data_IF_374701013714
#
_entry.id   IF_374701013714
#
_cell.length_a   1.000
_cell.length_b   1.000
_cell.length_c   1.000
_cell.angle_alpha   90.00
_cell.angle_beta   90.00
_cell.angle_gamma   90.00
#
_symmetry.space_group_name_H-M   'P 1'
#
loop_
_entity.id
_entity.type
_entity.pdbx_description
1 polymer ?
#
# COMPACT_ATOMS: atom_id res chain seq x y z
N UNK A 1 1.06 -52.00 -13.70
CA UNK A 1 1.54 -51.42 -13.18
C UNK A 1 2.30 -50.23 -14.26
N UNK A 2 1.31 -49.68 -15.50
CA UNK A 2 2.14 -48.24 -15.81
C UNK A 2 2.61 -48.73 -17.41
N UNK A 3 3.38 -50.13 -17.21
CA UNK A 3 4.17 -50.18 -18.64
C UNK A 3 4.24 -51.17 -19.16
N UNK A 4 4.22 -51.47 -20.48
CA UNK A 4 4.58 -52.99 -21.12
C UNK A 4 6.00 -53.27 -21.19
N UNK A 5 6.02 -54.65 -20.54
CA UNK A 5 7.40 -55.47 -20.08
C UNK A 5 8.48 -55.58 -21.08
N UNK A 6 8.22 -55.03 -22.74
CA UNK A 6 9.00 -55.81 -23.29
C UNK A 6 9.42 -53.82 -24.33
N UNK A 7 9.26 -52.82 -23.56
CA UNK A 7 9.37 -51.65 -23.77
C UNK A 7 10.49 -50.77 -23.50
N UNK A 8 11.60 -51.47 -23.77
CA UNK A 8 12.98 -50.46 -23.09
C UNK A 8 13.16 -49.45 -23.45
N UNK A 9 12.41 -48.42 -24.33
CA UNK A 9 12.88 -47.13 -24.78
C UNK A 9 12.63 -46.15 -24.44
N UNK A 10 11.54 -46.66 -22.51
CA UNK A 10 11.69 -45.22 -21.76
C UNK A 10 12.53 -45.40 -20.49
N UNK A 11 13.26 -46.45 -20.46
CA UNK A 11 14.45 -47.02 -19.16
C UNK A 11 15.19 -45.77 -19.54
N UNK A 12 15.65 -45.56 -18.55
CA UNK A 12 17.05 -44.58 -18.37
C UNK A 12 17.80 -45.24 -18.38
N UNK A 13 19.26 -45.04 -18.82
CA UNK A 13 20.38 -46.15 -19.08
C UNK A 13 20.94 -46.72 -17.86
N UNK A 14 20.22 -48.07 -17.52
CA UNK A 14 20.92 -48.47 -16.17
C UNK A 14 22.65 -48.62 -16.28
N UNK A 15 23.38 -48.01 -15.57
CA UNK A 15 24.50 -47.90 -15.98
C UNK A 15 25.01 -48.98 -14.57
N UNK A 16 25.96 -49.82 -14.78
CA UNK A 16 26.19 -51.04 -13.49
C UNK A 16 26.66 -50.07 -12.36
N UNK A 17 26.59 -50.92 -11.63
CA UNK A 17 26.53 -49.98 -10.48
C UNK A 17 28.10 -49.29 -9.40
N UNK A 18 28.35 -48.50 -10.07
CA UNK A 18 29.55 -47.89 -9.81
C UNK A 18 30.27 -48.28 -8.80
N UNK A 19 31.96 -48.87 -8.41
CA UNK A 19 32.18 -49.24 -7.40
C UNK A 19 32.22 -47.90 -6.49
N UNK A 20 32.36 -48.15 -5.09
CA UNK A 20 31.64 -47.42 -4.12
C UNK A 20 32.67 -46.30 -3.71
N UNK A 21 33.92 -46.05 -4.65
CA UNK A 21 34.91 -44.26 -4.51
C UNK A 21 34.61 -43.51 -5.86
N UNK A 22 33.78 -44.05 -6.28
CA UNK A 22 33.30 -42.91 -7.37
C UNK A 22 31.81 -41.61 -7.11
N UNK A 23 32.70 -40.84 -6.75
CA UNK A 23 32.37 -39.64 -6.55
C UNK A 23 31.25 -39.78 -7.99
N UNK A 24 29.77 -39.49 -7.65
CA UNK A 24 28.95 -38.91 -8.85
C UNK A 24 29.40 -37.75 -9.89
N UNK A 25 29.80 -38.69 -11.00
CA UNK A 25 30.68 -37.17 -11.63
C UNK A 25 29.32 -36.23 -11.95
N UNK A 26 30.00 -34.91 -11.65
CA UNK A 26 28.68 -33.85 -12.48
C UNK A 26 28.38 -34.19 -14.04
N UNK A 27 29.03 -34.70 -14.80
CA UNK A 27 28.37 -35.07 -15.79
C UNK A 27 27.10 -36.41 -16.00
N UNK A 28 26.85 -36.80 -14.53
CA UNK A 28 25.95 -38.00 -14.58
C UNK A 28 24.43 -36.95 -14.13
N UNK A 29 25.03 -36.02 -13.21
CA UNK A 29 24.09 -35.04 -12.49
C UNK A 29 23.38 -34.23 -13.85
N UNK A 30 24.45 -33.67 -14.74
CA UNK A 30 24.07 -32.97 -15.82
C UNK A 30 23.28 -33.68 -16.99
N UNK A 31 23.25 -35.08 -16.98
CA UNK A 31 22.56 -35.96 -17.86
C UNK A 31 21.13 -36.17 -17.31
N UNK A 32 21.13 -36.21 -15.84
CA UNK A 32 19.94 -36.64 -15.25
C UNK A 32 19.02 -34.91 -15.24
N UNK A 33 19.98 -33.87 -15.45
CA UNK A 33 19.14 -32.82 -15.23
C UNK A 33 18.75 -32.35 -16.57
N UNK A 34 19.15 -32.86 -17.30
CA UNK A 34 18.88 -32.99 -18.86
C UNK A 34 17.48 -33.82 -19.34
N UNK A 35 17.61 -34.85 -18.65
CA UNK A 35 16.85 -36.16 -18.77
C UNK A 35 15.26 -35.37 -18.22
N UNK A 36 15.42 -34.71 -17.22
CA UNK A 36 14.01 -34.00 -16.43
C UNK A 36 14.20 -32.68 -17.17
N UNK A 37 14.74 -32.15 -17.89
CA UNK A 37 14.36 -30.68 -18.22
C UNK A 37 14.90 -29.47 -17.43
N UNK A 38 16.06 -30.12 -15.88
CA UNK A 38 16.29 -29.08 -15.30
C UNK A 38 18.09 -28.42 -15.92
N UNK A 39 17.44 -27.52 -16.39
CA UNK A 39 18.66 -26.69 -16.64
C UNK A 39 19.17 -26.43 -15.35
N UNK A 40 20.89 -26.63 -15.74
CA UNK A 40 21.66 -26.21 -15.07
C UNK A 40 22.02 -24.90 -14.09
N UNK A 41 22.68 -24.77 -13.21
CA UNK A 41 21.87 -23.27 -12.39
C UNK A 41 23.05 -22.12 -12.35
N UNK A 42 24.13 -22.52 -13.17
CA UNK A 42 24.90 -21.70 -14.15
C UNK A 42 24.78 -21.20 -15.38
N UNK A 43 23.27 -21.86 -16.18
CA UNK A 43 23.39 -21.15 -17.39
C UNK A 43 21.92 -20.25 -17.23
N UNK A 44 21.45 -19.06 -16.09
CA UNK A 44 21.23 -18.42 -15.95
C UNK A 44 20.64 -17.59 -16.76
N UNK A 45 21.19 -17.93 -17.67
CA UNK A 45 21.48 -16.14 -18.75
C UNK A 45 20.78 -15.58 -19.46
N UNK A 46 19.37 -15.95 -19.93
CA UNK A 46 18.54 -15.44 -21.36
C UNK A 46 16.80 -15.95 -21.22
N UNK A 47 17.06 -17.73 -21.15
CA UNK A 47 15.72 -17.43 -21.34
C UNK A 47 15.27 -17.63 -19.61
N UNK A 48 15.59 -17.65 -18.18
CA UNK A 48 15.04 -17.28 -16.95
C UNK A 48 14.42 -15.87 -17.26
N UNK A 49 15.44 -14.73 -17.88
CA UNK A 49 15.01 -12.96 -18.06
C UNK A 49 13.65 -13.10 -18.97
N UNK A 50 13.77 -13.60 -20.04
CA UNK A 50 12.42 -14.17 -20.79
C UNK A 50 11.88 -14.58 -19.98
N UNK A 51 11.33 -15.87 -19.56
CA UNK A 51 10.50 -15.87 -18.68
C UNK A 51 9.77 -15.33 -17.16
N UNK A 52 10.67 -15.13 -16.41
CA UNK A 52 10.21 -14.32 -15.35
C UNK A 52 9.91 -12.73 -16.03
N UNK A 53 10.19 -12.29 -17.42
CA UNK A 53 9.46 -10.96 -17.84
C UNK A 53 7.84 -11.20 -18.20
N UNK A 54 7.79 -12.04 -19.11
CA UNK A 54 6.50 -13.06 -19.93
C UNK A 54 5.39 -13.66 -18.72
N UNK A 55 6.27 -13.86 -17.69
CA UNK A 55 5.43 -14.34 -16.44
C UNK A 55 4.89 -13.66 -15.37
N UNK A 56 5.99 -12.40 -15.22
CA UNK A 56 5.70 -11.08 -14.77
C UNK A 56 4.69 -10.50 -15.37
N UNK A 57 3.90 -10.01 -16.37
CA UNK A 57 3.42 -9.73 -17.37
C UNK A 57 2.29 -9.86 -17.68
N UNK A 58 1.94 -11.42 -17.64
CA UNK A 58 0.89 -12.29 -17.83
C UNK A 58 0.30 -12.19 -15.80
N UNK A 59 0.96 -11.87 -14.63
CA UNK A 59 0.50 -12.32 -13.67
C UNK A 59 0.21 -10.76 -13.47
N UNK A 60 0.80 -9.86 -13.96
CA UNK A 60 0.33 -8.44 -13.85
C UNK A 60 -0.91 -8.19 -14.10
N UNK A 61 -1.87 -8.80 -15.61
CA UNK A 61 -2.57 -8.60 -16.33
C UNK A 61 -3.76 -9.79 -15.80
N UNK A 62 -3.56 -10.86 -14.73
CA UNK A 62 -4.27 -11.64 -14.13
C UNK A 62 -4.37 -10.97 -12.83
N UNK A 63 -3.74 -9.89 -12.07
CA UNK A 63 -3.90 -9.31 -10.93
C UNK A 63 -4.69 -8.01 -11.39
N UNK A 64 -4.96 -7.70 -12.48
CA UNK A 64 -5.72 -6.23 -12.91
C UNK A 64 -7.10 -6.72 -13.11
N UNK A 65 -6.67 -8.08 -13.98
CA UNK A 65 -8.68 -8.41 -14.20
C UNK A 65 -9.22 -9.25 -12.81
N UNK A 66 -8.21 -9.58 -11.55
CA UNK A 66 -8.67 -10.10 -10.21
C UNK A 66 -8.85 -8.80 -9.42
N UNK A 67 -8.05 -7.75 -9.54
CA UNK A 67 -9.07 -6.25 -8.90
C UNK A 67 -10.58 -6.26 -9.42
N UNK A 68 -10.61 -6.34 -10.30
CA UNK A 68 -11.98 -5.58 -10.80
C UNK A 68 -12.81 -6.52 -10.43
N UNK A 69 -12.99 -7.57 -10.24
CA UNK A 69 -13.79 -8.33 -8.87
C UNK A 69 -14.03 -8.09 -7.67
N UNK A 70 -12.67 -8.09 -7.14
CA UNK A 70 -12.65 -7.40 -5.76
C UNK A 70 -13.02 -5.78 -5.99
N UNK A 71 -13.53 -5.11 -6.88
CA UNK A 71 -13.85 -3.34 -7.01
C UNK A 71 -12.56 -2.56 -6.73
N UNK A 72 -11.25 -3.28 -6.55
CA UNK A 72 -10.07 -2.60 -6.33
C UNK A 72 -9.26 -2.00 -7.68
N UNK A 73 -9.34 -0.17 -7.26
CA UNK A 73 -8.79 0.24 -8.33
C UNK A 73 -7.35 0.12 -8.30
N UNK A 74 -6.88 -0.46 -9.20
CA UNK A 74 -5.52 -0.83 -9.78
C UNK A 74 -4.96 0.41 -10.52
N UNK A 75 -3.89 0.82 -9.72
CA UNK A 75 -2.66 1.79 -10.09
C UNK A 75 -1.84 1.30 -11.57
N UNK A 76 -1.78 1.38 -12.17
CA UNK A 76 -0.45 1.03 -13.05
C UNK A 76 0.69 1.12 -12.87
N UNK A 77 1.40 1.88 -11.71
CA UNK A 77 2.12 2.37 -11.42
C UNK A 77 2.90 1.38 -10.23
N UNK A 78 1.77 0.64 -9.70
CA UNK A 78 2.35 -0.18 -8.47
C UNK A 78 2.83 -1.58 -8.98
N UNK A 79 3.66 -1.91 -7.91
CA UNK A 79 5.16 -3.39 -8.30
C UNK A 79 4.11 -4.34 -8.04
N UNK A 80 4.61 -5.39 -9.18
CA UNK A 80 3.78 -6.68 -8.94
C UNK A 80 3.45 -7.24 -7.17
N UNK A 81 4.91 -6.92 -6.42
CA UNK A 81 4.77 -7.48 -5.17
C UNK A 81 3.97 -6.40 -4.14
N UNK A 82 3.18 -4.98 -4.66
CA UNK A 82 2.74 -4.28 -3.97
C UNK A 82 0.95 -4.64 -4.41
N UNK A 83 0.98 -4.79 -5.64
CA UNK A 83 -0.44 -5.56 -5.81
C UNK A 83 -0.94 -6.88 -5.14
N UNK A 84 0.35 -7.45 -5.15
CA UNK A 84 -0.44 -8.53 -4.21
C UNK A 84 -0.06 -8.27 -2.64
N UNK A 85 0.09 -7.46 -2.24
CA UNK A 85 0.35 -7.09 -0.67
C UNK A 85 -1.16 -6.79 -0.44
N UNK A 86 -1.46 -5.55 -1.38
CA UNK A 86 -2.66 -5.35 -0.97
C UNK A 86 -4.13 -6.01 -0.96
N UNK A 87 -3.88 -6.77 -2.34
CA UNK A 87 -4.84 -7.72 -2.67
C UNK A 87 -5.20 -8.76 -1.41
N UNK A 88 -3.98 -9.25 -0.46
CA UNK A 88 -3.89 -9.95 0.42
C UNK A 88 -4.44 -9.38 1.45
N UNK A 89 -4.51 -8.06 1.62
CA UNK A 89 -4.90 -7.31 3.03
C UNK A 89 -6.11 -6.38 2.62
N UNK A 90 -6.73 -6.07 1.54
CA UNK A 90 -7.82 -5.52 1.29
C UNK A 90 -9.38 -5.73 1.87
N UNK A 91 -9.54 -6.97 1.53
CA UNK A 91 -10.82 -7.87 1.96
C UNK A 91 -11.36 -7.66 3.70
N UNK A 92 -10.33 -7.98 4.85
CA UNK A 92 -11.10 -7.19 6.04
C UNK A 92 -11.33 -5.89 5.83
N UNK A 93 -10.88 -5.22 5.53
CA UNK A 93 -10.58 -3.38 5.04
C UNK A 93 -12.26 -2.85 4.63
N UNK A 94 -12.33 -3.89 3.48
CA UNK A 94 -13.71 -3.48 2.96
C UNK A 94 -14.74 -4.03 3.44
N UNK A 95 -14.70 -5.20 4.65
CA UNK A 95 -15.83 -5.54 5.42
C UNK A 95 -15.79 -4.21 6.51
N UNK A 96 -15.18 -3.39 6.52
CA UNK A 96 -15.40 -2.29 7.52
C UNK A 96 -15.74 -0.95 6.50
N UNK A 97 -15.82 -0.85 5.20
CA UNK A 97 -16.78 0.07 4.48
C UNK A 97 -17.43 0.95 5.31
N UNK A 98 -17.35 2.26 4.89
CA UNK A 98 -17.96 2.98 5.97
C UNK A 98 -17.67 4.05 7.17
N UNK A 99 -16.79 3.26 7.82
CA UNK A 99 -15.84 3.42 9.27
C UNK A 99 -15.44 4.03 9.02
N UNK A 100 -14.70 5.01 9.78
CA UNK A 100 -13.49 5.70 9.81
C UNK A 100 -12.15 5.22 10.10
N UNK A 101 -12.35 3.90 10.70
CA UNK A 101 -11.28 3.00 10.90
C UNK A 101 -10.59 2.31 9.76
N UNK A 102 -12.11 1.74 8.79
CA UNK A 102 -11.92 1.11 7.67
C UNK A 102 -10.86 2.12 6.91
N UNK A 103 -11.99 3.27 6.75
CA UNK A 103 -11.31 4.52 6.18
C UNK A 103 -9.98 4.83 6.41
N UNK A 104 -9.24 4.85 7.49
CA UNK A 104 -7.88 4.84 8.23
C UNK A 104 -7.02 3.84 7.31
N UNK A 105 -7.36 2.56 7.67
CA UNK A 105 -6.68 1.62 7.03
C UNK A 105 -6.45 1.29 5.78
N UNK A 106 -7.74 1.31 4.95
CA UNK A 106 -7.11 1.61 3.81
C UNK A 106 -6.29 2.85 3.06
N UNK A 107 -6.63 3.80 3.88
CA UNK A 107 -5.52 4.88 3.32
C UNK A 107 -3.75 4.84 3.67
N UNK A 108 -3.54 4.00 4.61
CA UNK A 108 -2.58 3.68 5.44
C UNK A 108 -2.03 2.68 4.26
N UNK A 109 -2.80 1.83 3.90
CA UNK A 109 -2.60 0.48 3.26
C UNK A 109 -1.97 0.93 1.65
N UNK A 110 -2.80 1.46 0.98
CA UNK A 110 -2.33 2.35 -0.33
C UNK A 110 -1.30 3.77 -0.11
N UNK A 111 -1.37 4.40 0.74
CA UNK A 111 -0.45 5.62 0.06
C UNK A 111 0.75 4.56 1.10
N UNK A 112 0.94 4.28 2.13
CA UNK A 112 1.96 4.13 3.23
C UNK A 112 2.42 5.17 3.67
N UNK A 113 1.18 5.99 4.66
CA UNK A 113 1.38 6.91 5.20
C UNK A 113 1.45 7.07 6.26
N UNK A 114 1.09 8.67 7.30
CA UNK A 114 0.93 8.49 8.58
C UNK A 114 -0.62 8.88 8.65
N UNK A 115 -1.24 8.48 8.33
CA UNK A 115 -3.05 9.12 8.38
C UNK A 115 -3.99 8.70 9.35
N UNK A 116 -4.87 9.78 9.71
CA UNK A 116 -5.32 9.49 10.60
C UNK A 116 -6.64 9.97 10.46
N UNK A 117 -8.35 9.24 10.40
CA UNK A 117 -9.45 9.75 10.01
C UNK A 117 -10.07 10.18 11.40
N UNK A 118 -10.40 11.24 11.65
CA UNK A 118 -11.21 11.85 12.86
C UNK A 118 -12.48 12.61 12.69
N UNK A 119 -13.67 11.69 13.88
CA UNK A 119 -14.78 12.38 13.33
C UNK A 119 -15.19 13.62 14.25
N UNK A 120 -15.52 14.99 13.41
CA UNK A 120 -15.98 16.16 13.44
C UNK A 120 -16.39 16.00 15.26
N UNK A 121 -16.60 15.32 15.98
CA UNK A 121 -17.01 15.04 17.46
C UNK A 121 -16.25 15.59 18.26
N UNK A 122 -14.54 15.50 17.49
CA UNK A 122 -13.27 15.66 18.70
C UNK A 122 -12.74 17.24 18.00
N UNK A 123 -13.39 17.63 17.26
CA UNK A 123 -13.22 19.07 16.94
C UNK A 123 -13.57 20.39 17.34
N UNK A 124 -12.35 21.37 17.69
CA UNK A 124 -12.56 22.59 18.49
C UNK A 124 -14.06 23.16 17.92
N UNK A 125 -14.92 23.11 19.23
CA UNK A 125 -15.86 23.89 19.41
C UNK A 125 -16.30 25.29 18.93
N UNK A 126 -17.32 25.15 17.64
CA UNK A 126 -16.75 26.79 17.06
C UNK A 126 -17.55 27.79 18.07
N UNK A 127 -16.46 28.38 18.26
CA UNK A 127 -16.37 29.95 19.04
C UNK A 127 -17.03 31.14 18.42
N UNK A 128 -18.42 31.49 17.93
CA UNK A 128 -18.28 32.58 17.30
C UNK A 128 -17.46 33.93 17.64
N UNK A 129 -16.89 34.72 16.47
CA UNK A 129 -16.12 35.72 16.84
C UNK A 129 -14.76 35.24 17.07
N UNK A 130 -14.38 33.85 17.41
CA UNK A 130 -13.03 32.99 17.56
C UNK A 130 -12.24 32.98 16.15
N UNK A 131 -13.30 32.04 15.90
CA UNK A 131 -12.31 30.82 15.29
C UNK A 131 -13.75 30.38 13.69
N UNK A 132 -14.99 31.45 14.05
CA UNK A 132 -15.33 31.06 12.84
C UNK A 132 -16.84 32.57 12.91
N UNK A 133 -16.56 33.43 11.87
CA UNK A 133 -17.36 34.50 11.75
C UNK A 133 -18.62 34.23 11.01
N UNK A 134 -19.88 34.65 11.09
CA UNK A 134 -20.88 34.61 11.13
C UNK A 134 -21.26 35.34 9.94
N UNK A 135 -22.06 35.20 8.65
CA UNK A 135 -22.10 35.89 7.32
C UNK A 135 -23.27 36.85 7.41
N UNK A 136 -23.55 38.31 6.80
CA UNK A 136 -24.71 38.94 7.30
C UNK A 136 -25.92 38.51 6.51
N UNK A 137 -25.87 37.15 5.66
CA UNK A 137 -26.92 36.24 5.22
C UNK A 137 -26.55 34.98 5.08
N UNK A 138 -27.87 34.17 5.16
CA UNK A 138 -27.32 32.59 5.06
C UNK A 138 -28.07 32.14 3.27
N UNK A 139 -26.77 31.69 3.04
CA UNK A 139 -26.95 31.01 1.60
C UNK A 139 -27.41 29.58 1.86
N UNK A 140 -27.72 28.47 1.04
CA UNK A 140 -28.58 27.09 1.46
C UNK A 140 -26.76 26.58 1.31
N UNK A 141 -26.34 25.86 2.40
CA UNK A 141 -25.43 25.48 2.08
C UNK A 141 -24.61 25.71 3.22
N UNK A 142 -24.59 27.10 3.60
CA UNK A 142 -23.75 28.09 4.60
C UNK A 142 -23.88 26.90 6.16
N UNK A 143 -22.80 26.58 7.04
CA UNK A 143 -23.24 26.19 8.01
C UNK A 143 -23.96 27.15 9.28
N UNK A 144 -24.61 26.42 9.84
CA UNK A 144 -25.72 26.60 10.86
C UNK A 144 -24.63 26.35 12.14
N UNK A 145 -25.35 27.50 12.61
CA UNK A 145 -24.55 27.31 14.56
C UNK A 145 -24.86 26.27 15.31
N UNK A 146 -24.11 25.28 15.00
CA UNK A 146 -24.77 23.58 16.02
C UNK A 146 -23.08 23.03 16.55
N UNK A 147 -21.90 23.71 16.84
CA UNK A 147 -21.23 22.92 17.52
C UNK A 147 -20.03 21.52 16.63
N UNK A 148 -20.93 21.25 15.95
CA UNK A 148 -20.80 20.03 14.76
C UNK A 148 -21.22 19.66 13.66
N UNK A 149 -20.81 19.59 12.67
CA UNK A 149 -20.30 19.50 10.88
C UNK A 149 -21.06 18.22 11.10
N UNK A 150 -22.94 17.71 10.93
CA UNK A 150 -23.26 16.51 11.05
C UNK A 150 -22.52 15.98 9.96
N UNK A 151 -22.53 14.85 9.96
CA UNK A 151 -22.03 13.65 8.90
C UNK A 151 -20.41 14.11 8.16
N UNK A 152 -19.51 14.81 8.51
CA UNK A 152 -17.90 15.37 8.32
C UNK A 152 -17.53 14.83 9.17
N UNK A 153 -16.33 14.28 8.69
CA UNK A 153 -14.60 13.58 8.71
C UNK A 153 -13.54 14.86 8.36
N UNK A 154 -12.64 14.67 9.04
CA UNK A 154 -11.13 15.04 9.01
C UNK A 154 -10.25 14.04 8.98
N UNK A 155 -9.21 14.34 7.36
CA UNK A 155 -8.44 13.61 7.35
C UNK A 155 -7.04 13.95 7.16
N UNK A 156 -6.42 13.61 8.35
CA UNK A 156 -5.28 14.26 8.84
C UNK A 156 -3.76 13.48 8.53
N UNK A 157 -3.05 13.83 7.22
CA UNK A 157 -2.22 13.22 6.28
C UNK A 157 -0.92 14.07 7.64
N UNK A 158 0.15 13.16 7.82
CA UNK A 158 1.27 13.76 8.48
C UNK A 158 2.19 13.95 8.14
N UNK A 159 3.25 14.83 7.71
CA UNK A 159 4.75 14.34 6.76
C UNK A 159 5.31 14.89 7.57
N UNK A 160 6.76 14.33 7.20
CA UNK A 160 7.80 14.70 7.99
C UNK A 160 8.92 16.02 6.78
N UNK A 161 7.64 16.72 6.39
CA UNK A 161 9.02 17.64 5.60
C UNK A 161 8.11 19.24 6.35
N UNK A 162 9.06 20.00 5.64
CA UNK A 162 8.48 21.77 6.45
C UNK A 162 7.73 22.26 4.82
N UNK A 163 7.74 21.67 3.34
CA UNK A 163 7.12 22.33 2.54
C UNK A 163 6.04 21.40 1.89
N UNK A 164 4.73 21.86 2.57
CA UNK A 164 3.66 20.91 2.74
C UNK A 164 3.31 21.56 0.88
N UNK A 165 3.66 22.48 0.05
CA UNK A 165 3.54 22.89 -1.21
C UNK A 165 4.03 21.73 -1.84
N UNK A 166 4.96 21.41 -1.47
CA UNK A 166 5.83 20.08 -2.52
C UNK A 166 4.94 19.50 -3.23
N UNK A 167 5.40 19.21 -4.52
CA UNK A 167 4.84 18.32 -5.64
C UNK A 167 4.58 16.94 -4.65
N UNK A 168 5.55 16.32 -4.13
CA UNK A 168 5.53 15.00 -3.69
C UNK A 168 3.82 14.95 -2.32
N UNK A 169 4.04 15.79 -1.43
CA UNK A 169 2.54 15.99 -0.74
C UNK A 169 1.11 16.50 -1.39
N UNK A 170 1.65 17.24 -2.76
CA UNK A 170 0.58 17.40 -3.42
C UNK A 170 0.04 16.18 -4.01
N UNK A 171 0.56 15.08 -4.42
CA UNK A 171 0.16 14.39 -5.12
C UNK A 171 -0.67 13.18 -4.10
N UNK A 172 0.45 13.17 -3.17
CA UNK A 172 -0.60 12.37 -1.58
C UNK A 172 -1.65 12.87 -1.78
N UNK A 173 -2.01 14.29 -1.70
CA UNK A 173 -3.56 14.68 -0.84
C UNK A 173 -4.11 14.63 -2.45
N UNK A 174 -3.61 14.43 -3.40
CA UNK A 174 -4.89 14.26 -4.47
C UNK A 174 -5.21 12.66 -4.50
N UNK A 175 -4.25 11.79 -4.57
CA UNK A 175 -4.47 10.17 -4.12
C UNK A 175 -5.66 9.86 -2.94
N UNK A 176 -5.19 10.82 -1.84
CA UNK A 176 -5.93 10.70 -0.88
C UNK A 176 -7.49 11.11 -1.43
N UNK A 177 -7.65 12.65 -1.94
CA UNK A 177 -9.16 12.68 -2.59
C UNK A 177 -9.55 12.12 -3.18
N UNK A 178 -8.97 11.18 -4.16
CA UNK A 178 -9.91 9.96 -4.99
C UNK A 178 -9.66 9.21 -4.24
N UNK A 179 -9.17 8.29 -3.47
CA UNK A 179 -9.66 7.36 -2.57
C UNK A 179 -11.01 7.56 -1.74
N UNK A 180 -10.91 8.58 -0.57
CA UNK A 180 -11.78 9.04 -0.08
C UNK A 180 -13.22 9.47 -0.77
N UNK A 181 -12.81 9.90 -2.49
CA UNK A 181 -14.35 9.82 -2.79
C UNK A 181 -14.72 8.91 -3.49
N UNK A 182 -14.04 7.90 -3.43
CA UNK A 182 -14.46 6.28 -4.13
C UNK A 182 -15.17 5.88 -2.85
N UNK A 183 -14.53 6.14 -1.49
CA UNK A 183 -15.24 5.50 -0.86
C UNK A 183 -16.06 6.06 0.32
N UNK A 184 -16.14 7.27 0.55
CA UNK A 184 -17.27 8.30 1.04
C UNK A 184 -18.50 7.85 0.58
N UNK A 185 -20.09 7.63 1.75
CA UNK A 185 -20.70 7.79 1.44
C UNK A 185 -21.17 9.00 0.88
N UNK A 186 -22.42 8.94 -0.19
CA UNK A 186 -22.74 10.39 -0.87
C UNK A 186 -23.04 11.36 -0.03
N UNK A 187 -23.81 11.19 1.64
CA UNK A 187 -24.14 12.46 2.18
C UNK A 187 -23.20 12.64 2.94
N UNK A 188 -22.30 12.50 3.01
CA UNK A 188 -20.88 12.65 3.73
C UNK A 188 -19.81 13.29 3.26
N UNK A 189 -19.42 14.38 4.25
CA UNK A 189 -18.48 15.80 3.30
C UNK A 189 -17.21 15.82 4.31
N UNK A 190 -16.10 16.25 4.00
CA UNK A 190 -14.54 15.97 4.34
C UNK A 190 -13.94 16.84 4.25
N UNK A 191 -12.63 17.24 4.99
CA UNK A 191 -11.70 18.09 4.93
C UNK A 191 -10.44 17.00 5.11
N UNK A 192 -9.37 17.59 4.07
CA UNK A 192 -7.74 17.32 4.06
C UNK A 192 -6.93 18.15 4.64
N UNK A 193 -6.24 17.85 5.93
CA UNK A 193 -5.78 18.86 6.81
C UNK A 193 -4.26 18.10 6.15
N UNK A 194 -3.26 18.85 6.40
CA UNK A 194 -1.26 18.04 6.06
C UNK A 194 -1.23 18.76 7.47
N UNK A 195 -0.26 18.18 8.28
CA UNK A 195 0.41 18.53 9.34
C UNK A 195 2.15 18.49 8.98
N UNK A 196 2.53 18.55 9.58
CA UNK A 196 4.39 18.89 9.39
C UNK A 196 4.44 18.13 10.91
N UNK A 197 5.16 16.85 10.75
CA UNK A 197 5.63 16.18 12.12
C UNK A 197 6.96 17.35 12.59
N UNK A 198 7.72 18.08 12.22
CA UNK A 198 8.89 19.10 11.85
C UNK A 198 8.36 20.26 12.97
N UNK A 199 9.02 20.38 14.33
CA UNK A 199 8.55 21.87 14.63
C UNK A 199 9.68 22.96 14.04
N UNK A 200 8.70 23.87 14.15
CA UNK A 200 9.39 25.30 13.48
C UNK A 200 9.16 25.80 14.74
N UNK A 201 9.98 27.04 15.24
CA UNK A 201 9.71 28.06 16.34
C UNK A 201 9.18 29.10 15.67
N UNK A 202 8.62 29.45 16.42
CA UNK A 202 7.35 30.89 15.59
C UNK A 202 6.48 30.75 14.33
N UNK A 203 6.20 29.49 14.32
CA UNK A 203 5.34 28.82 12.78
C UNK A 203 3.96 28.16 13.69
N UNK A 204 4.48 27.01 14.27
CA UNK A 204 4.11 25.71 14.65
C UNK A 204 3.96 25.52 15.71
N UNK A 205 4.67 26.35 16.93
CA UNK A 205 5.40 26.06 18.30
C UNK A 205 6.00 27.61 19.37
N UNK A 206 5.36 27.45 19.82
CA UNK A 206 5.13 28.54 21.21
C UNK A 206 5.79 27.57 22.04
N UNK A 207 7.07 28.56 22.07
CA UNK A 207 7.89 28.27 23.82
C UNK A 207 7.29 28.58 24.59
N UNK A 208 7.21 27.37 25.55
CA UNK A 208 6.83 27.34 26.63
C UNK A 208 5.58 26.67 27.10
N UNK A 209 4.81 26.07 25.53
CA UNK A 209 3.62 25.47 25.56
C UNK A 209 4.00 24.06 24.85
N UNK A 210 4.66 24.45 23.72
CA UNK A 210 4.73 23.02 22.88
C UNK A 210 6.34 22.67 22.80
N UNK A 211 6.68 23.23 23.06
CA UNK A 211 8.23 23.43 23.15
C UNK A 211 8.96 23.46 24.45
N UNK A 212 9.64 22.65 24.83
CA UNK A 212 10.71 23.13 26.13
C UNK A 212 12.21 23.41 25.66
N UNK A 213 12.99 24.21 26.52
CA UNK A 213 14.17 24.24 25.91
C UNK A 213 14.94 23.31 27.34
N UNK A 214 15.72 22.61 27.24
CA UNK A 214 16.65 21.91 28.16
C UNK A 214 17.55 23.38 29.15
N UNK A 215 17.31 23.34 30.16
CA UNK A 215 17.93 24.09 30.64
C UNK A 215 19.62 23.58 31.69
N UNK A 216 20.50 24.65 31.35
CA UNK A 216 21.72 24.16 31.97
C UNK A 216 21.88 23.19 33.41
N UNK A 217 20.73 23.25 33.81
CA UNK A 217 20.59 22.54 35.25
C UNK A 217 20.68 20.61 34.78
N UNK A 218 20.55 20.34 33.80
CA UNK A 218 20.50 19.04 33.43
C UNK A 218 21.46 18.79 32.19
N UNK A 219 21.87 18.60 32.63
CA UNK A 219 23.48 18.41 31.99
C UNK A 219 24.86 18.66 32.67
#
# INVERSE_FOLDING_TARGET
FLFPPDDEAFIPPIQPNPPPSTTYSDELFDTLNDYFGISNPTDQGSWQATVDAEVSAWLSELLDWQSTWIGLANDNNWTLDSKREIMATILPVFRQRGTAAGLEELLNTFIKGDIAVNDVVAAPAMTVGRNTQLKTAYASGDPVVGGVRPFAFQVVLTVPTYDLNSMPVLAKVAAIRALVDQEKPAHTSYTVDVRTTITRLGVNSVVGETFILPTTADL
#
